data_IF_750047956442
#
_entry.id   IF_750047956442
#
_cell.length_a   1.000
_cell.length_b   1.000
_cell.length_c   1.000
_cell.angle_alpha   90.00
_cell.angle_beta   90.00
_cell.angle_gamma   90.00
#
_symmetry.space_group_name_H-M   'P 1'
#
loop_
_entity.id
_entity.type
_entity.pdbx_description
1 polymer ?
#
# COMPACT_ATOMS: atom_id res chain seq x y z
N UNK A 1 -24.19 -7.71 -5.10
CA UNK A 1 -23.00 -7.25 -6.10
C UNK A 1 -22.15 -6.71 -4.49
N UNK A 2 -20.67 -7.40 -4.84
CA UNK A 2 -19.47 -6.83 -3.64
C UNK A 2 -18.87 -5.55 -3.72
N UNK A 3 -18.69 -4.84 -3.57
CA UNK A 3 -18.51 -3.06 -3.51
C UNK A 3 -16.67 -3.24 -2.87
N UNK A 4 -15.62 -2.57 -3.89
CA UNK A 4 -14.53 -2.93 -3.18
C UNK A 4 -13.88 -1.08 -3.64
N UNK A 5 -13.99 -0.59 -2.22
CA UNK A 5 -12.92 0.81 -2.35
C UNK A 5 -11.44 0.71 -2.77
N UNK A 6 -11.23 1.76 -3.89
CA UNK A 6 -10.03 1.71 -4.33
C UNK A 6 -9.13 3.02 -4.44
N UNK A 7 -8.45 3.03 -3.60
CA UNK A 7 -7.40 4.35 -3.03
C UNK A 7 -5.96 4.35 -2.83
N UNK A 8 -5.45 5.14 -3.28
CA UNK A 8 -3.66 5.30 -3.04
C UNK A 8 -3.30 6.63 -2.58
N UNK A 9 -2.34 6.41 -1.52
CA UNK A 9 -1.25 7.54 -1.18
C UNK A 9 -0.23 7.01 -1.31
N UNK A 10 0.84 7.75 -2.08
CA UNK A 10 2.14 7.23 -2.12
C UNK A 10 3.06 8.06 -2.02
N UNK A 11 4.27 8.55 -1.34
CA UNK A 11 5.26 9.19 -1.64
C UNK A 11 6.51 8.24 -0.81
N UNK A 12 7.69 8.44 -0.98
CA UNK A 12 9.11 8.27 -0.45
C UNK A 12 9.71 9.74 0.33
N UNK A 13 10.16 9.94 1.43
CA UNK A 13 10.51 10.83 1.53
C UNK A 13 12.09 10.10 2.25
N UNK A 14 12.90 11.61 2.48
CA UNK A 14 14.11 11.52 3.06
C UNK A 14 14.04 12.54 4.10
N UNK A 15 13.86 12.13 5.78
CA UNK A 15 14.00 12.96 6.53
C UNK A 15 14.98 13.79 6.85
N UNK A 16 16.23 13.53 5.93
CA UNK A 16 17.32 14.99 6.50
C UNK A 16 17.26 15.82 4.82
N UNK A 17 16.67 15.40 3.74
CA UNK A 17 16.37 16.58 3.50
C UNK A 17 15.81 17.73 3.97
N UNK A 18 16.56 18.70 3.70
CA UNK A 18 15.91 20.43 4.55
C UNK A 18 15.05 21.20 3.67
N UNK A 19 14.63 20.47 2.42
CA UNK A 19 13.49 20.99 1.41
C UNK A 19 12.27 20.20 1.76
N UNK A 20 10.96 20.91 2.61
CA UNK A 20 10.02 20.23 2.28
C UNK A 20 9.00 20.28 1.70
N UNK A 21 8.68 18.88 0.69
CA UNK A 21 7.45 19.14 -0.05
C UNK A 21 6.04 19.60 0.29
N UNK A 22 5.09 19.97 -0.11
CA UNK A 22 3.63 20.54 -0.17
C UNK A 22 2.76 20.53 -0.87
N UNK A 23 1.67 20.45 -0.75
CA UNK A 23 0.37 19.87 -1.35
C UNK A 23 0.16 19.67 -2.87
N UNK A 24 0.86 20.90 -3.35
CA UNK A 24 1.18 20.89 -4.75
C UNK A 24 2.30 20.18 -5.70
N UNK A 25 2.92 19.35 -4.54
CA UNK A 25 3.92 18.49 -5.16
C UNK A 25 2.88 17.39 -5.41
N UNK A 26 1.76 17.15 -5.06
CA UNK A 26 1.07 15.53 -5.65
C UNK A 26 0.13 15.95 -6.81
N UNK A 27 0.05 14.59 -7.52
CA UNK A 27 -1.04 14.45 -8.61
C UNK A 27 -1.88 14.09 -7.90
N UNK A 28 -3.24 14.63 -7.86
CA UNK A 28 -4.24 14.31 -7.53
C UNK A 28 -5.41 13.76 -8.58
N UNK A 29 -5.77 12.89 -8.52
CA UNK A 29 -7.06 11.56 -9.08
C UNK A 29 -8.07 11.87 -8.07
N UNK A 30 -9.34 12.05 -8.94
CA UNK A 30 -10.52 11.57 -8.03
C UNK A 30 -11.67 10.72 -8.61
N UNK A 31 -12.36 10.18 -8.44
CA UNK A 31 -13.74 8.98 -8.78
C UNK A 31 -12.61 8.11 -9.75
N UNK A 32 -13.54 8.44 -10.79
CA UNK A 32 -13.00 7.33 -12.22
C UNK A 32 -11.79 8.10 -12.35
N UNK A 33 -11.24 9.17 -12.17
CA UNK A 33 -9.46 9.93 -12.68
C UNK A 33 -9.20 8.87 -12.00
N UNK A 34 -9.07 7.76 -11.07
CA UNK A 34 -8.49 6.90 -10.16
C UNK A 34 -8.26 5.60 -11.14
N UNK A 35 -9.53 5.39 -11.81
CA UNK A 35 -9.28 4.25 -12.67
C UNK A 35 -8.98 4.39 -13.92
N UNK A 36 -9.30 5.62 -14.73
CA UNK A 36 -8.40 6.64 -15.93
C UNK A 36 -6.64 6.61 -16.25
N UNK A 37 -6.92 6.99 -15.16
CA UNK A 37 -5.17 7.13 -14.73
C UNK A 37 -4.33 5.99 -14.86
N UNK A 38 -4.83 4.83 -13.88
CA UNK A 38 -4.26 3.24 -13.57
C UNK A 38 -4.18 2.32 -14.75
N UNK A 39 -5.60 2.47 -14.92
CA UNK A 39 -6.07 1.24 -16.10
C UNK A 39 -4.48 0.97 -17.28
N UNK A 40 -4.30 -0.08 -17.64
CA UNK A 40 -3.42 -0.52 -18.78
C UNK A 40 -2.03 -0.11 -18.00
N UNK A 41 -1.33 1.00 -16.87
CA UNK A 41 -0.21 1.20 -16.47
C UNK A 41 0.38 0.09 -15.49
N UNK A 42 1.64 0.14 -15.50
CA UNK A 42 2.37 -1.07 -14.56
C UNK A 42 2.53 -0.24 -12.79
N UNK A 43 0.76 0.25 -12.30
CA UNK A 43 1.03 0.56 -11.07
C UNK A 43 -0.02 -0.69 -10.26
N UNK A 44 0.05 -0.43 -8.97
CA UNK A 44 -0.27 -1.21 -7.82
C UNK A 44 -1.82 -1.23 -8.07
N UNK A 45 -2.52 0.16 -8.48
CA UNK A 45 -3.88 0.10 -8.10
C UNK A 45 -4.35 -0.42 -10.27
N UNK A 46 -3.28 -0.17 -10.84
CA UNK A 46 -3.75 -0.76 -12.30
C UNK A 46 -4.14 -2.34 -12.44
N UNK A 47 -2.79 -3.09 -11.57
CA UNK A 47 -2.79 -4.36 -11.65
C UNK A 47 -3.72 -5.16 -10.71
N UNK A 48 -4.49 -4.00 -9.69
CA UNK A 48 -5.92 -4.62 -8.81
C UNK A 48 -7.01 -4.53 -9.40
N UNK A 49 -7.18 -3.61 -10.11
CA UNK A 49 -8.38 -3.53 -11.15
C UNK A 49 -7.97 -4.46 -12.27
N UNK A 50 -7.32 -4.77 -13.11
CA UNK A 50 -7.50 -6.32 -13.69
C UNK A 50 -8.06 -7.35 -13.09
N UNK A 51 -7.46 -7.66 -11.75
CA UNK A 51 -7.50 -8.42 -11.26
C UNK A 51 -8.90 -8.85 -10.80
N UNK A 52 -9.32 -7.53 -9.69
CA UNK A 52 -11.19 -7.37 -9.55
C UNK A 52 -11.83 -7.65 -10.13
N UNK A 53 -11.51 -6.91 -12.45
CA UNK A 53 -12.57 -7.40 -12.61
C UNK A 53 -12.92 -8.19 -13.58
N UNK A 54 -12.21 -9.52 -12.98
CA UNK A 54 -11.92 -10.79 -13.67
C UNK A 54 -13.70 -11.28 -12.52
N UNK A 55 -13.85 -10.40 -11.20
CA UNK A 55 -14.68 -11.17 -10.63
C UNK A 55 -16.24 -10.95 -11.06
N UNK A 56 -17.24 -11.91 -11.00
CA UNK A 56 -18.44 -11.84 -11.75
C UNK A 56 -18.96 -11.03 -9.63
N UNK A 57 -20.58 -10.25 -10.13
CA UNK A 57 -20.95 -9.40 -9.00
C UNK A 57 -20.12 -8.51 -8.26
N UNK A 58 -18.98 -8.29 -9.01
CA UNK A 58 -17.99 -6.89 -8.05
C UNK A 58 -17.94 -5.70 -8.92
N UNK A 59 -18.03 -4.91 -8.21
CA UNK A 59 -18.13 -3.66 -8.18
C UNK A 59 -16.77 -2.48 -7.26
N UNK A 60 -16.07 -2.10 -8.35
CA UNK A 60 -15.00 -1.10 -7.84
C UNK A 60 -15.52 0.53 -7.92
N UNK A 61 -15.41 0.86 -6.80
CA UNK A 61 -15.58 2.46 -5.80
C UNK A 61 -13.93 3.03 -6.13
N UNK A 62 -14.12 3.77 -6.70
CA UNK A 62 -12.54 4.30 -7.19
C UNK A 62 -13.34 6.12 -6.29
N UNK A 63 -12.03 6.20 -5.71
CA UNK A 63 -12.00 7.14 -4.42
C UNK A 63 -11.38 8.43 -4.66
N UNK A 64 -10.22 8.23 -3.96
CA UNK A 64 -8.77 9.13 -4.27
C UNK A 64 -7.80 8.39 -4.36
N UNK A 65 -6.69 9.04 -5.39
CA UNK A 65 -5.28 8.73 -5.31
C UNK A 65 -4.45 10.07 -5.40
N UNK A 66 -3.17 10.05 -4.40
CA UNK A 66 -2.50 10.95 -4.32
C UNK A 66 -1.15 10.32 -4.50
N UNK A 67 0.04 10.61 -5.75
CA UNK A 67 0.82 10.32 -5.98
C UNK A 67 1.74 11.61 -6.00
N UNK A 68 2.71 11.57 -4.96
CA UNK A 68 4.24 12.34 -4.84
C UNK A 68 5.23 11.39 -5.06
N UNK A 69 6.90 11.56 -5.67
CA UNK A 69 7.48 10.83 -6.09
C UNK A 69 8.65 11.12 -4.67
N UNK A 70 9.88 10.53 -4.94
CA UNK A 70 10.74 11.06 -3.50
C UNK A 70 11.21 12.04 -3.48
N UNK A 71 11.34 12.78 -2.09
CA UNK A 71 11.07 14.27 -1.63
C UNK A 71 11.94 14.45 -0.20
N UNK A 72 12.00 15.82 -0.12
CA UNK A 72 11.96 15.96 1.63
C UNK A 72 10.52 15.53 2.13
N UNK A 73 10.24 15.83 3.38
CA UNK A 73 9.20 15.40 4.29
C UNK A 73 8.52 16.45 4.25
N UNK A 74 6.65 15.77 3.87
CA UNK A 74 5.55 16.85 3.56
C UNK A 74 5.43 17.46 4.53
N UNK A 75 5.27 18.79 4.20
CA UNK A 75 4.34 19.74 5.42
C UNK A 75 3.03 19.51 6.26
N UNK A 76 3.43 18.92 7.70
CA UNK A 76 2.09 18.66 7.96
C UNK A 76 0.09 19.17 7.58
N UNK A 77 0.64 20.40 7.54
CA UNK A 77 -0.70 21.19 7.00
C UNK A 77 -1.02 20.61 5.77
N UNK A 78 -0.22 20.49 5.08
CA UNK A 78 -0.65 19.55 3.69
C UNK A 78 -1.05 17.80 3.44
N UNK A 79 -0.37 17.46 4.59
CA UNK A 79 -0.95 15.95 4.79
C UNK A 79 -2.14 15.95 5.78
N UNK A 80 -2.53 16.83 6.46
CA UNK A 80 -3.97 16.56 7.17
C UNK A 80 -4.73 17.36 6.30
N UNK A 81 -4.38 17.94 4.93
CA UNK A 81 -5.45 18.67 3.78
C UNK A 81 -6.04 17.03 3.07
N UNK A 82 -4.52 16.11 2.65
CA UNK A 82 -4.69 14.79 1.96
C UNK A 82 -5.12 14.25 2.91
N UNK A 83 -4.99 13.80 3.90
CA UNK A 83 -6.81 12.86 4.78
C UNK A 83 -7.43 13.30 4.72
N UNK A 84 -8.07 14.79 4.79
CA UNK A 84 -8.96 15.23 4.19
C UNK A 84 -9.90 14.64 3.49
N UNK A 85 -9.15 14.84 2.18
CA UNK A 85 -9.74 14.48 0.75
C UNK A 85 -9.52 13.20 0.82
N UNK A 86 -9.01 12.13 1.55
CA UNK A 86 -8.72 10.81 1.32
C UNK A 86 -9.84 10.23 1.55
N UNK A 87 -10.20 10.70 3.24
CA UNK A 87 -11.09 9.84 4.28
C UNK A 87 -12.73 10.19 3.69
N UNK A 88 -12.75 11.37 3.71
CA UNK A 88 -14.10 12.30 2.86
C UNK A 88 -15.53 10.90 2.13
N UNK A 89 -14.57 10.56 0.95
CA UNK A 89 -14.94 9.24 0.17
C UNK A 89 -14.98 7.82 1.10
N UNK A 90 -14.38 8.28 1.79
CA UNK A 90 -14.85 6.45 2.64
C UNK A 90 -15.27 6.71 3.82
N UNK A 91 -16.03 7.83 4.19
CA UNK A 91 -16.71 8.09 5.05
C UNK A 91 -18.44 7.82 4.58
N UNK A 92 -18.90 8.24 3.09
CA UNK A 92 -19.66 8.53 2.48
C UNK A 92 -20.19 6.78 2.04
N UNK A 93 -19.16 6.20 1.58
CA UNK A 93 -19.04 5.16 0.82
C UNK A 93 -19.28 3.66 2.16
N UNK A 94 -19.19 3.92 3.65
CA UNK A 94 -18.51 3.04 4.41
C UNK A 94 -19.78 2.24 4.84
N UNK A 95 -21.17 3.00 4.68
CA UNK A 95 -22.27 1.83 4.75
C UNK A 95 -22.64 0.82 3.78
N UNK A 96 -21.66 0.60 2.38
CA UNK A 96 -22.37 0.02 1.49
C UNK A 96 -20.57 -0.29 0.87
N UNK A 97 -20.29 -0.68 1.09
CA UNK A 97 -18.78 -1.57 0.74
C UNK A 97 -18.36 -2.85 1.81
N UNK A 98 -18.03 -3.73 0.97
CA UNK A 98 -17.43 -5.15 1.40
C UNK A 98 -15.88 -5.38 1.33
N UNK A 99 -14.87 -4.32 1.44
CA UNK A 99 -13.91 -4.65 1.54
C UNK A 99 -13.28 -3.17 0.91
N UNK A 100 -12.13 -2.78 0.81
CA UNK A 100 -11.16 -1.45 0.70
C UNK A 100 -9.86 -2.12 0.32
N UNK A 101 -9.17 -1.86 -0.84
CA UNK A 101 -7.66 -2.00 -1.55
C UNK A 101 -6.99 -0.67 -1.33
N UNK A 102 -6.25 0.15 -0.81
CA UNK A 102 -5.24 0.89 -0.81
C UNK A 102 -3.76 0.53 -1.06
N UNK A 103 -3.37 1.25 -2.12
CA UNK A 103 -2.10 1.45 -2.44
C UNK A 103 -1.55 2.34 -1.54
N UNK A 104 0.09 2.30 -1.00
CA UNK A 104 0.50 2.55 0.01
C UNK A 104 2.02 2.90 -0.65
N UNK A 105 3.17 3.42 -0.35
CA UNK A 105 4.09 3.68 -0.56
C UNK A 105 5.11 2.66 0.62
N UNK A 106 4.47 3.07 2.33
CA UNK A 106 5.49 2.75 3.38
C UNK A 106 6.58 3.57 3.72
N UNK A 107 6.52 4.68 3.26
CA UNK A 107 8.11 5.24 3.53
C UNK A 107 7.59 6.98 3.22
N UNK A 108 6.41 7.19 3.35
CA UNK A 108 5.77 8.60 3.63
C UNK A 108 6.27 8.84 5.27
N UNK A 109 5.98 10.72 4.90
CA UNK A 109 6.51 10.95 6.25
C UNK A 109 6.49 12.36 6.57
N UNK A 110 6.24 13.49 7.38
CA UNK A 110 5.65 14.58 7.03
C UNK A 110 6.99 15.28 8.21
N UNK A 111 6.51 16.82 8.53
CA UNK A 111 7.57 17.56 9.61
C UNK A 111 6.80 17.09 10.79
N UNK A 112 5.97 16.30 11.32
CA UNK A 112 5.59 16.09 12.42
C UNK A 112 4.76 15.00 12.92
N UNK A 113 4.56 13.99 11.70
CA UNK A 113 4.75 12.74 11.56
C UNK A 113 5.11 12.00 11.26
N UNK A 114 5.43 10.98 11.58
CA UNK A 114 6.58 10.10 11.04
C UNK A 114 6.28 8.55 10.41
N UNK A 115 4.67 8.18 10.79
CA UNK A 115 4.01 6.95 9.97
C UNK A 115 2.87 8.00 9.66
N UNK A 116 2.27 8.57 8.48
CA UNK A 116 1.53 8.90 7.80
C UNK A 116 0.76 8.25 7.25
N UNK A 117 1.00 6.75 6.69
CA UNK A 117 -0.04 5.88 6.01
C UNK A 117 -0.15 4.81 7.44
N UNK A 118 0.42 4.47 8.69
CA UNK A 118 -0.05 4.35 9.43
C UNK A 118 -1.62 4.94 10.12
N UNK A 119 -1.40 6.28 10.38
CA UNK A 119 -2.71 7.30 10.67
C UNK A 119 -3.81 7.07 9.87
N UNK A 120 -3.17 6.78 8.48
CA UNK A 120 -4.21 6.82 7.87
C UNK A 120 -5.59 5.80 7.72
N UNK A 121 -4.08 4.56 7.84
CA UNK A 121 -4.70 3.32 8.06
C UNK A 121 -5.84 3.00 9.16
N UNK A 122 -5.07 3.80 10.32
CA UNK A 122 -5.87 3.69 11.72
C UNK A 122 -6.96 4.43 11.48
N UNK A 123 -7.47 5.74 10.74
CA UNK A 123 -8.84 6.60 10.20
C UNK A 123 -9.64 5.45 9.31
N UNK A 124 -8.92 5.02 8.27
CA UNK A 124 -9.57 4.13 7.67
C UNK A 124 -10.51 3.15 8.76
N UNK A 125 -10.22 2.74 9.47
CA UNK A 125 -10.21 1.50 10.31
C UNK A 125 -11.33 1.97 11.35
N UNK A 126 -11.23 3.34 11.79
CA UNK A 126 -12.06 3.86 12.40
C UNK A 126 -13.13 4.02 11.96
N UNK A 127 -13.59 4.48 10.67
CA UNK A 127 -14.68 4.88 9.96
C UNK A 127 -14.96 3.15 9.03
N UNK A 128 -14.47 2.24 8.71
CA UNK A 128 -15.30 0.83 7.97
C UNK A 128 -15.15 0.18 8.75
N UNK A 129 -14.88 0.07 10.02
CA UNK A 129 -14.82 -0.81 11.60
C UNK A 129 -14.05 -2.28 11.24
N UNK A 130 -14.37 -3.18 12.29
CA UNK A 130 -13.57 -4.25 12.06
C UNK A 130 -13.69 -5.31 11.00
N UNK A 131 -15.13 -5.44 10.54
CA UNK A 131 -15.95 -6.26 9.90
C UNK A 131 -15.71 -6.29 8.18
N UNK A 132 -15.16 -5.21 7.97
CA UNK A 132 -14.43 -4.67 6.10
C UNK A 132 -13.15 -4.85 6.25
N UNK A 133 -12.62 -6.11 5.20
CA UNK A 133 -11.12 -6.22 4.81
C UNK A 133 -10.28 -4.95 4.21
N UNK A 134 -9.55 -4.53 4.85
CA UNK A 134 -8.64 -3.40 4.28
C UNK A 134 -7.43 -4.68 3.67
N UNK A 135 -6.90 -4.47 2.36
CA UNK A 135 -5.95 -5.12 1.95
C UNK A 135 -4.98 -3.97 1.30
N UNK A 136 -3.39 -3.81 1.31
CA UNK A 136 -2.78 -2.78 0.96
C UNK A 136 -1.95 -3.70 0.19
N UNK A 137 -1.15 -2.37 -0.86
CA UNK A 137 -0.05 -2.88 -1.60
C UNK A 137 1.39 -1.92 -1.10
N UNK A 138 2.43 -1.98 -0.73
CA UNK A 138 3.88 -1.29 -0.47
C UNK A 138 5.05 -1.48 -1.16
N UNK A 139 5.68 -0.61 -0.88
CA UNK A 139 6.98 -0.78 -1.62
C UNK A 139 7.74 -1.30 -0.78
N UNK A 140 8.41 -2.07 -1.43
CA UNK A 140 9.54 -2.96 -0.81
C UNK A 140 10.74 -2.04 -0.27
N UNK A 141 10.86 -0.78 -0.30
CA UNK A 141 11.23 0.27 0.44
C UNK A 141 10.47 0.73 1.91
N UNK A 142 9.23 0.34 1.90
CA UNK A 142 8.41 0.74 2.89
C UNK A 142 8.44 0.55 4.96
N UNK A 143 8.66 1.02 4.99
CA UNK A 143 8.69 0.52 6.94
C UNK A 143 7.33 -0.33 7.58
N UNK A 144 6.70 -1.28 7.08
CA UNK A 144 6.03 -1.45 8.01
C UNK A 144 5.86 -1.33 9.42
N UNK A 145 5.05 -0.65 9.76
CA UNK A 145 4.94 0.03 10.96
C UNK A 145 4.44 -1.24 11.95
N UNK A 146 4.16 -0.92 13.45
CA UNK A 146 2.98 -1.99 13.60
C UNK A 146 1.63 -1.55 13.91
N UNK A 147 1.20 -0.11 14.01
CA UNK A 147 0.11 0.70 13.62
C UNK A 147 -0.82 0.57 12.16
N UNK A 148 0.42 0.13 11.35
CA UNK A 148 -0.41 -0.59 9.76
C UNK A 148 -0.97 -1.62 9.64
N UNK A 149 -0.15 -2.75 10.37
CA UNK A 149 -0.78 -3.84 10.64
C UNK A 149 -1.35 -4.84 11.50
N UNK A 150 -1.81 -3.47 12.28
CA UNK A 150 -2.64 -3.36 13.73
C UNK A 150 -4.54 -3.39 12.95
N UNK A 151 -4.12 -2.09 11.94
CA UNK A 151 -5.50 -1.80 11.09
C UNK A 151 -5.88 -2.37 9.60
N UNK A 152 -4.53 -3.65 9.66
CA UNK A 152 -5.29 -4.17 7.51
C UNK A 152 -5.62 -5.30 8.49
N UNK A 153 -6.27 -6.26 7.08
CA UNK A 153 -6.32 -7.50 6.82
C UNK A 153 -5.44 -8.55 5.83
N UNK A 154 -4.60 -7.48 5.57
CA UNK A 154 -3.43 -8.18 4.49
C UNK A 154 -2.14 -7.07 3.82
N UNK A 155 -1.23 -7.36 3.76
CA UNK A 155 -0.15 -6.60 2.79
C UNK A 155 0.44 -7.35 2.00
N UNK A 156 0.78 -6.74 1.08
CA UNK A 156 1.46 -7.57 -0.31
C UNK A 156 2.74 -6.56 -0.42
N UNK A 157 4.00 -6.94 -0.27
CA UNK A 157 5.50 -5.92 -1.05
C UNK A 157 5.93 -6.13 -2.21
N UNK A 158 6.37 -5.23 -2.89
CA UNK A 158 7.03 -5.74 -4.44
C UNK A 158 8.26 -6.63 -3.93
N UNK A 159 8.40 -7.29 -5.06
CA UNK A 159 9.75 -8.39 -4.84
C UNK A 159 10.97 -8.23 -5.86
N UNK A 160 10.58 -6.92 -6.32
CA UNK A 160 11.35 -6.38 -7.22
C UNK A 160 12.39 -5.20 -6.87
N UNK A 161 14.01 -5.12 -6.92
CA UNK A 161 14.71 -3.81 -7.20
C UNK A 161 15.72 -3.85 -8.27
N UNK A 162 15.48 -3.21 -9.21
CA UNK A 162 14.86 -2.13 -9.48
C UNK A 162 13.35 -2.31 -9.60
N UNK A 163 12.19 -1.53 -9.38
CA UNK A 163 10.94 -2.06 -9.36
C UNK A 163 10.08 -2.09 -10.53
N UNK A 164 10.07 -3.43 -11.10
CA UNK A 164 8.91 -3.84 -12.02
C UNK A 164 7.85 -4.25 -11.89
N UNK A 165 7.57 -4.53 -10.99
CA UNK A 165 6.29 -5.96 -10.80
C UNK A 165 5.16 -4.81 -9.68
N UNK A 166 4.94 -3.21 -9.83
CA UNK A 166 3.56 -2.95 -9.43
C UNK A 166 2.62 -3.38 -9.59
N UNK A 167 2.19 -3.67 -11.36
CA UNK A 167 0.75 -4.56 -11.45
C UNK A 167 0.42 -5.91 -10.98
N UNK A 168 1.91 -6.90 -10.77
CA UNK A 168 1.79 -8.12 -10.20
C UNK A 168 1.85 -7.85 -8.87
N UNK A 169 2.12 -7.05 -7.96
CA UNK A 169 1.83 -6.23 -6.70
C UNK A 169 0.58 -6.37 -6.25
N UNK A 170 -0.44 -5.65 -7.27
CA UNK A 170 -1.48 -4.81 -7.08
C UNK A 170 -2.04 -6.61 -7.45
N UNK A 171 -1.93 -6.77 -8.57
CA UNK A 171 -2.61 -8.33 -8.85
C UNK A 171 -2.77 -9.16 -7.40
N UNK A 172 -1.55 -9.49 -6.73
CA UNK A 172 -1.22 -10.31 -5.90
C UNK A 172 -2.66 -10.01 -4.61
N UNK A 173 -1.90 -8.51 -4.38
CA UNK A 173 -3.13 -7.74 -3.20
C UNK A 173 -4.84 -8.03 -3.33
N UNK A 174 -4.72 -7.69 -4.91
CA UNK A 174 -6.62 -7.98 -5.09
C UNK A 174 -6.65 -9.50 -5.24
N UNK A 175 -5.98 -10.15 -5.50
CA UNK A 175 -6.27 -12.04 -5.12
C UNK A 175 -6.51 -12.41 -3.96
N UNK A 176 -5.43 -11.71 -2.70
CA UNK A 176 -5.13 -11.81 -1.18
C UNK A 176 -7.01 -11.11 -0.77
N UNK A 177 -7.61 -10.26 -1.21
CA UNK A 177 -8.23 -9.81 -1.05
C UNK A 177 -9.68 -9.97 -1.29
N UNK A 178 -9.98 -10.89 -2.57
CA UNK A 178 -11.03 -11.68 -3.15
C UNK A 178 -10.62 -12.98 -2.22
N UNK A 179 -9.99 -13.53 -1.84
CA UNK A 179 -9.80 -14.69 -0.90
C UNK A 179 -10.53 -14.39 0.57
N UNK A 180 -10.29 -13.38 0.97
CA UNK A 180 -10.65 -13.00 2.16
C UNK A 180 -12.76 -12.71 1.88
N UNK A 181 -12.66 -11.92 0.98
CA UNK A 181 -14.29 -11.61 0.82
C UNK A 181 -14.96 -12.30 0.49
N UNK A 182 -14.69 -13.23 -0.47
CA UNK A 182 -15.38 -14.74 -1.02
C UNK A 182 -15.24 -15.81 -0.55
N UNK A 183 -13.90 -16.20 -0.24
CA UNK A 183 -13.38 -17.46 0.37
C UNK A 183 -13.87 -17.54 1.88
N UNK A 184 -13.90 -16.63 2.46
CA UNK A 184 -14.01 -15.94 3.49
C UNK A 184 -12.58 -16.46 4.72
N UNK A 185 -11.74 -16.21 3.95
CA UNK A 185 -10.50 -16.61 4.38
C UNK A 185 -9.88 -15.23 5.59
N UNK A 186 -9.25 -16.14 7.07
CA UNK A 186 -9.34 -15.11 8.26
C UNK A 186 -7.37 -15.32 8.12
N UNK A 187 -7.02 -13.80 7.41
CA UNK A 187 -5.03 -14.17 7.45
C UNK A 187 -4.79 -13.57 8.60
N UNK A 188 -4.00 -14.22 9.08
CA UNK A 188 -3.04 -13.63 10.48
C UNK A 188 -1.67 -12.84 9.91
N UNK A 189 -1.26 -12.01 10.53
CA UNK A 189 0.45 -11.43 10.04
C UNK A 189 1.48 -12.20 11.05
N UNK A 190 2.63 -12.56 10.46
CA UNK A 190 3.93 -12.12 11.44
C UNK A 190 4.66 -11.20 10.67
N UNK A 191 5.36 -10.43 11.49
CA UNK A 191 6.67 -9.49 11.24
C UNK A 191 7.76 -9.54 11.59
N UNK A 192 8.60 -10.02 11.48
CA UNK A 192 10.22 -10.08 11.92
C UNK A 192 11.33 -8.99 11.45
N UNK A 193 11.62 -7.78 12.57
CA UNK A 193 12.62 -7.46 12.17
C UNK A 193 14.23 -7.22 11.98
N UNK A 194 14.96 -7.37 11.45
CA UNK A 194 16.19 -7.42 11.47
C UNK A 194 16.72 -5.73 11.44
N UNK A 195 17.54 -5.67 12.46
CA UNK A 195 18.28 -4.26 12.41
C UNK A 195 19.09 -4.03 11.84
N UNK A 196 19.23 -4.00 10.51
CA UNK A 196 20.23 -3.51 9.57
C UNK A 196 19.62 -2.83 8.61
N UNK A 197 20.53 -1.47 7.80
CA UNK A 197 20.45 -0.73 7.13
C UNK A 197 21.58 -1.18 6.28
N UNK A 198 21.18 -1.43 4.66
CA UNK A 198 22.41 -1.75 3.99
C UNK A 198 22.56 -0.66 2.50
N UNK A 199 23.55 -0.58 1.78
CA UNK A 199 23.81 -0.24 0.76
C UNK A 199 23.15 -0.53 -0.51
N UNK A 200 22.74 0.22 -1.44
CA UNK A 200 21.89 0.64 -2.25
C UNK A 200 22.51 -0.65 -3.59
N UNK A 201 23.63 -1.22 -3.74
CA UNK A 201 24.23 -2.31 -4.61
C UNK A 201 23.77 -3.60 -3.96
N UNK A 202 23.81 -3.57 -2.60
CA UNK A 202 23.36 -4.82 -2.42
C UNK A 202 21.99 -5.26 -2.27
N UNK A 203 20.78 -4.51 -2.51
CA UNK A 203 19.41 -4.63 -2.55
C UNK A 203 18.63 -4.94 -3.86
N UNK A 204 19.84 -5.48 -4.92
CA UNK A 204 19.22 -5.53 -6.19
C UNK A 204 18.66 -7.19 -6.01
N UNK A 205 17.26 -7.44 -6.03
CA UNK A 205 16.49 -8.61 -5.94
C UNK A 205 17.01 -9.47 -6.71
N UNK A 206 17.41 -9.38 -8.08
CA UNK A 206 17.69 -10.12 -8.87
C UNK A 206 19.41 -11.34 -8.56
N UNK A 207 20.13 -11.08 -7.42
CA UNK A 207 21.19 -11.21 -7.06
C UNK A 207 21.60 -10.75 -5.35
N UNK A 208 22.07 -11.74 -5.11
CA UNK A 208 22.69 -11.43 -3.88
C UNK A 208 21.73 -11.68 -2.60
N UNK A 209 21.83 -11.25 -1.03
CA UNK A 209 21.46 -11.39 0.21
C UNK A 209 19.59 -11.59 0.29
N UNK A 210 19.38 -10.03 -0.22
CA UNK A 210 17.93 -9.83 -0.53
C UNK A 210 17.13 -10.46 -1.92
N UNK A 211 17.71 -11.03 -2.65
CA UNK A 211 17.36 -11.70 -3.78
C UNK A 211 16.97 -13.46 -3.23
N UNK A 212 18.06 -13.48 -2.27
CA UNK A 212 17.39 -15.03 -1.98
C UNK A 212 16.36 -14.89 -1.03
N UNK A 213 15.95 -13.99 -0.56
CA UNK A 213 14.88 -13.79 0.75
C UNK A 213 13.58 -13.88 0.04
N UNK A 214 13.75 -12.69 -1.23
CA UNK A 214 12.87 -12.84 -1.71
C UNK A 214 12.35 -13.96 -2.44
N UNK A 215 13.71 -15.05 -2.77
CA UNK A 215 12.91 -15.86 -3.49
C UNK A 215 12.38 -16.73 -2.06
N UNK A 216 13.16 -16.95 -1.59
CA UNK A 216 12.67 -17.68 -0.30
C UNK A 216 10.70 -17.32 -0.10
N UNK A 217 10.39 -15.88 0.58
CA UNK A 217 9.22 -15.17 0.39
C UNK A 217 8.34 -16.26 -0.93
N UNK A 218 9.00 -15.78 -2.30
CA UNK A 218 8.26 -16.73 -3.16
C UNK A 218 7.86 -18.25 -3.21
N UNK A 219 8.76 -19.01 -2.75
CA UNK A 219 9.15 -20.29 -2.65
C UNK A 219 7.79 -20.60 -1.61
N UNK A 220 7.98 -19.76 -0.45
CA UNK A 220 6.74 -20.46 0.59
C UNK A 220 5.47 -19.94 0.43
N UNK A 221 5.50 -19.13 -0.50
CA UNK A 221 3.93 -18.00 -0.91
C UNK A 221 3.45 -19.48 -2.10
N UNK A 222 3.76 -21.04 -2.11
CA UNK A 222 3.69 -22.11 -3.06
C UNK A 222 2.54 -22.66 -2.06
N UNK A 223 2.88 -22.55 -1.07
CA UNK A 223 2.15 -23.10 0.14
C UNK A 223 0.84 -22.51 0.41
N UNK A 224 -0.75 -22.97 0.02
CA UNK A 224 -1.91 -22.61 0.21
C UNK A 224 -2.39 -22.23 0.97
N UNK A 225 -1.73 -22.47 2.55
CA UNK A 225 -2.02 -21.81 3.71
C UNK A 225 -0.91 -20.09 3.67
N UNK A 226 -0.42 -19.74 3.23
CA UNK A 226 0.34 -18.48 2.90
C UNK A 226 -0.49 -17.94 1.64
N UNK A 227 -0.46 -16.90 2.10
CA UNK A 227 -1.30 -15.49 1.14
C UNK A 227 -0.79 -14.44 0.65
N UNK A 228 0.24 -14.50 1.87
CA UNK A 228 1.54 -13.04 0.99
C UNK A 228 2.64 -13.35 2.15
N UNK A 229 4.30 -13.47 1.29
CA UNK A 229 5.37 -12.83 2.47
C UNK A 229 6.32 -11.95 1.04
N UNK A 230 6.93 -11.24 2.08
CA UNK A 230 7.75 -10.48 1.12
C UNK A 230 8.77 -9.91 1.98
N UNK A 231 9.76 -9.29 2.16
CA UNK A 231 10.74 -8.73 2.66
C UNK A 231 11.07 -7.54 2.15
N UNK A 232 10.49 -6.50 3.24
CA UNK A 232 10.89 -4.92 3.29
C UNK A 232 12.46 -4.68 3.27
N UNK A 233 13.06 -3.72 2.57
CA UNK A 233 14.12 -3.40 2.65
C UNK A 233 14.09 -2.20 4.03
N UNK A 234 13.11 -1.62 3.35
CA UNK A 234 12.67 0.15 3.97
C UNK A 234 13.92 1.09 3.55
N UNK A 235 13.28 1.65 3.92
CA UNK A 235 13.95 3.20 3.19
C UNK A 235 15.35 4.16 4.29
N UNK A 236 16.25 3.83 4.00
CA UNK A 236 17.65 4.35 4.29
C UNK A 236 17.79 6.11 5.01
N UNK A 237 16.33 6.31 4.52
CA UNK A 237 16.66 8.08 4.97
C UNK A 237 15.24 8.32 5.78
N UNK A 238 14.62 7.37 6.50
CA UNK A 238 13.67 7.96 7.18
C UNK A 238 13.99 7.80 8.49
N UNK A 239 14.46 8.49 9.73
CA UNK A 239 14.74 8.87 11.15
C UNK A 239 13.76 8.00 11.81
N UNK A 240 13.28 6.78 11.55
CA UNK A 240 11.97 5.89 12.46
C UNK A 240 12.54 4.49 13.33
#
# INVERSE_FOLDING_TARGET
MKKILIMGCTQEISSFNPAPCRYDFFEIYRADEVRKFNTGRNSYIGGAIEELNKIPNLECIYTYHAEGSASGPLEHSAFLKIVEEFLEPIKKYSDNVDGAYISLHGAMGTTEELDPEGYLLEEVRKILGNKIPIVISLDLHGILTSKMLENVNGVVSLHTYPHVDFSDTGRRAAKMLKKIIIDGVTPVAARVKIPAIVRGNELITETGLFGEQIRYAKNISSDKEVLSAGFLISNPFTDV
#
